data_IF_658422806642
#
_entry.id   IF_658422806642
#
_cell.length_a   1.000
_cell.length_b   1.000
_cell.length_c   1.000
_cell.angle_alpha   90.00
_cell.angle_beta   90.00
_cell.angle_gamma   90.00
#
_symmetry.space_group_name_H-M   'P 1'
#
loop_
_entity.id
_entity.type
_entity.pdbx_description
1 polymer ?
#
# COMPACT_ATOMS: atom_id res chain seq x y z
N UNK A 1 22.65 -5.43 27.78
CA UNK A 1 21.83 -6.30 27.46
C UNK A 1 21.03 -5.80 26.45
N UNK A 2 20.78 -6.57 25.62
CA UNK A 2 19.49 -6.30 24.27
C UNK A 2 18.61 -7.01 24.74
N UNK A 3 17.30 -5.96 24.64
CA UNK A 3 16.07 -6.38 25.59
C UNK A 3 15.46 -7.30 24.28
N UNK A 4 14.26 -8.21 24.21
CA UNK A 4 13.76 -8.53 23.71
C UNK A 4 12.85 -7.69 23.12
N UNK A 5 12.73 -7.68 22.45
CA UNK A 5 11.83 -6.83 21.35
C UNK A 5 10.93 -7.81 20.70
N UNK A 6 9.69 -7.65 21.81
CA UNK A 6 8.35 -8.24 22.02
C UNK A 6 7.75 -8.06 20.51
N UNK A 7 7.65 -8.74 19.65
CA UNK A 7 6.82 -9.09 18.38
C UNK A 7 5.44 -8.83 18.97
N UNK A 8 4.40 -8.09 18.55
CA UNK A 8 3.14 -7.83 18.58
C UNK A 8 2.31 -7.70 17.16
N UNK A 9 1.31 -8.21 17.06
CA UNK A 9 0.55 -7.42 16.09
C UNK A 9 -0.27 -6.27 16.06
N UNK A 10 -0.28 -5.52 14.83
CA UNK A 10 -0.40 -4.30 14.42
C UNK A 10 -1.09 -4.35 13.42
N UNK A 11 -2.17 -3.13 13.61
CA UNK A 11 -3.35 -3.22 12.97
C UNK A 11 -3.10 -2.15 11.80
N UNK A 12 -3.08 -1.83 10.57
CA UNK A 12 -3.18 -0.93 9.36
C UNK A 12 -4.55 -0.95 8.97
N UNK A 13 -5.31 0.08 9.58
CA UNK A 13 -6.20 0.49 8.40
C UNK A 13 -6.53 1.31 7.21
N UNK A 14 -6.68 0.41 6.11
CA UNK A 14 -6.86 1.08 4.59
C UNK A 14 -8.10 1.38 4.43
N UNK A 15 -8.72 2.87 4.15
CA UNK A 15 -10.02 3.23 3.54
C UNK A 15 -9.72 4.13 2.91
N UNK A 16 -10.78 3.30 1.33
CA UNK A 16 -10.83 3.63 0.32
C UNK A 16 -12.00 4.76 0.33
N UNK A 17 -11.52 5.96 0.31
CA UNK A 17 -12.06 7.44 0.46
C UNK A 17 -12.18 8.21 -1.14
N UNK A 18 -11.66 6.80 -2.05
CA UNK A 18 -12.04 7.43 -3.62
C UNK A 18 -13.14 7.62 -3.70
N UNK A 19 -13.56 7.96 -5.25
CA UNK A 19 -14.81 7.09 -5.95
C UNK A 19 -14.61 6.31 -6.87
N UNK A 20 -13.26 5.81 -6.97
CA UNK A 20 -13.04 4.60 -7.72
C UNK A 20 -12.60 3.20 -7.10
N UNK A 21 -13.30 2.21 -7.78
CA UNK A 21 -12.73 0.90 -6.38
C UNK A 21 -11.46 0.84 -6.21
N UNK A 22 -10.86 0.41 -5.13
CA UNK A 22 -9.47 0.02 -4.74
C UNK A 22 -9.05 -1.40 -4.52
N UNK A 23 -8.05 -2.31 -5.21
CA UNK A 23 -7.51 -3.22 -5.02
C UNK A 23 -5.96 -3.41 -4.27
N UNK A 24 -6.32 -4.37 -3.65
CA UNK A 24 -4.48 -4.14 -2.77
C UNK A 24 -4.76 -5.50 -3.11
N UNK A 25 -3.09 -5.85 -3.58
CA UNK A 25 -2.50 -7.08 -3.20
C UNK A 25 -1.43 -7.07 -3.02
N UNK A 26 -0.37 -8.67 -2.85
CA UNK A 26 1.01 -8.43 -2.21
C UNK A 26 1.42 -8.45 -3.06
N UNK A 27 2.86 -7.14 -3.26
CA UNK A 27 3.52 -6.63 -4.24
C UNK A 27 4.58 -8.55 -5.23
N UNK A 28 4.77 -9.18 -4.51
CA UNK A 28 4.87 -9.80 -5.17
C UNK A 28 4.09 -10.90 -5.89
N UNK A 29 2.93 -10.93 -5.10
CA UNK A 29 2.02 -11.86 -6.29
C UNK A 29 1.06 -10.69 -7.45
N UNK A 30 1.65 -9.02 -7.52
CA UNK A 30 0.80 -8.63 -8.17
C UNK A 30 1.53 -8.70 -10.41
N UNK A 31 -0.21 -9.57 -10.67
CA UNK A 31 -0.37 -9.30 -12.12
C UNK A 31 0.57 -11.03 -12.41
N UNK A 32 0.93 -11.52 -11.16
CA UNK A 32 0.91 -13.20 -10.75
C UNK A 32 -0.25 -13.84 -10.73
N UNK A 33 -1.16 -13.31 -9.15
CA UNK A 33 -1.94 -14.60 -9.25
C UNK A 33 -3.41 -13.83 -8.54
N UNK A 34 -3.96 -13.35 -9.69
CA UNK A 34 -5.42 -12.16 -9.40
C UNK A 34 -5.98 -12.64 -8.08
N UNK A 35 -6.55 -14.01 -8.15
CA UNK A 35 -6.95 -14.35 -7.16
C UNK A 35 -6.66 -14.34 -5.49
N UNK A 36 -5.35 -13.49 -4.91
CA UNK A 36 -5.00 -13.17 -4.31
C UNK A 36 -5.06 -11.19 -4.17
N UNK A 37 -5.94 -11.10 -4.58
CA UNK A 37 -6.22 -9.44 -4.27
C UNK A 37 -7.60 -9.09 -3.16
N UNK A 38 -7.47 -7.98 -2.66
CA UNK A 38 -8.39 -7.75 -1.86
C UNK A 38 -9.19 -6.56 -2.87
N UNK A 39 -10.61 -6.53 -2.47
CA UNK A 39 -11.08 -5.59 -3.51
C UNK A 39 -12.24 -4.32 -2.45
N UNK A 40 -12.30 -3.50 -2.64
CA UNK A 40 -12.33 -2.46 -2.02
C UNK A 40 -13.30 -1.09 -2.60
N UNK A 41 -14.74 -1.28 -2.31
CA UNK A 41 -15.43 -0.25 -3.18
C UNK A 41 -15.36 1.16 -2.26
N UNK A 42 -15.77 2.27 -2.88
CA UNK A 42 -15.74 3.51 -2.34
C UNK A 42 -16.31 3.64 -1.06
N UNK A 43 -15.72 3.84 -0.13
CA UNK A 43 -16.12 4.23 0.88
C UNK A 43 -16.02 3.25 2.21
N UNK A 44 -15.39 1.89 1.66
CA UNK A 44 -15.08 0.91 2.67
C UNK A 44 -13.97 0.68 2.82
N UNK A 45 -13.42 -0.14 4.20
CA UNK A 45 -12.52 -0.15 4.67
C UNK A 45 -11.75 -1.20 4.84
N UNK A 46 -10.37 -2.01 4.87
CA UNK A 46 -9.64 -3.23 5.36
C UNK A 46 -8.41 -2.55 6.24
N UNK A 47 -8.70 -3.47 7.32
CA UNK A 47 -7.90 -3.83 8.20
C UNK A 47 -7.15 -5.06 7.86
N UNK A 48 -5.45 -4.49 7.60
CA UNK A 48 -4.49 -5.48 7.52
C UNK A 48 -3.69 -5.70 8.79
N UNK A 49 -3.41 -6.82 9.18
CA UNK A 49 -3.05 -7.26 10.34
C UNK A 49 -1.48 -7.66 9.84
N UNK A 50 -0.24 -6.69 10.71
CA UNK A 50 0.88 -6.81 10.02
C UNK A 50 1.57 -7.28 11.73
N UNK A 51 3.09 -7.87 11.58
CA UNK A 51 3.90 -7.86 12.56
C UNK A 51 4.46 -6.66 12.58
N UNK A 52 4.89 -6.45 13.72
CA UNK A 52 5.42 -4.83 14.64
C UNK A 52 7.00 -4.78 13.89
N UNK A 53 7.20 -4.14 13.36
CA UNK A 53 8.28 -3.59 12.82
C UNK A 53 8.69 -4.70 11.66
N UNK A 54 7.90 -5.46 11.01
CA UNK A 54 8.07 -6.24 9.63
C UNK A 54 7.61 -5.24 8.59
N UNK A 55 8.63 -5.76 7.59
CA UNK A 55 7.98 -4.93 6.05
C UNK A 55 7.49 -5.97 4.98
N UNK A 56 5.89 -5.10 5.09
CA UNK A 56 5.23 -5.45 3.75
C UNK A 56 4.59 -4.91 2.60
N UNK A 57 5.08 -5.33 1.72
CA UNK A 57 5.17 -4.95 0.54
C UNK A 57 3.57 -4.82 -0.30
N UNK A 58 2.74 -4.09 -0.17
CA UNK A 58 1.52 -3.84 -1.36
C UNK A 58 1.43 -3.46 -2.59
N UNK A 59 0.91 -3.90 -3.66
CA UNK A 59 0.48 -2.84 -5.06
C UNK A 59 -0.72 -2.26 -4.49
N UNK A 60 -1.45 -1.00 -4.71
CA UNK A 60 -2.59 -0.14 -5.04
C UNK A 60 -3.22 -0.08 -5.96
N UNK A 61 -3.99 -0.79 -6.61
CA UNK A 61 -4.41 -0.52 -7.93
C UNK A 61 -6.13 0.37 -7.88
N UNK A 62 -6.11 1.82 -8.45
CA UNK A 62 -7.28 2.28 -8.67
C UNK A 62 -7.42 2.63 -10.00
N UNK A 63 -8.35 1.99 -10.41
CA UNK A 63 -8.46 2.08 -12.20
C UNK A 63 -7.29 2.38 -13.19
N UNK A 64 -6.80 2.89 -13.46
CA UNK A 64 -4.97 3.19 -14.25
C UNK A 64 -4.11 3.39 -13.47
N UNK A 65 -4.38 3.64 -12.08
CA UNK A 65 -3.36 4.18 -11.71
C UNK A 65 -2.58 2.85 -10.46
N UNK A 66 -1.44 2.74 -10.12
CA UNK A 66 -0.90 1.52 -9.49
C UNK A 66 0.22 2.22 -8.68
N UNK A 67 0.01 1.79 -7.32
CA UNK A 67 0.84 2.59 -5.86
C UNK A 67 1.82 1.35 -5.37
N UNK A 68 2.74 1.17 -5.43
CA UNK A 68 3.85 0.45 -4.63
C UNK A 68 4.01 1.13 -3.34
N UNK A 69 3.58 0.29 -2.49
CA UNK A 69 3.63 0.64 -1.01
C UNK A 69 4.76 -0.52 -0.23
N UNK A 70 5.21 -0.14 0.62
CA UNK A 70 5.97 -0.82 1.42
C UNK A 70 5.52 0.14 2.79
N UNK A 71 4.84 -0.84 3.78
CA UNK A 71 4.26 -0.46 5.19
C UNK A 71 5.25 -1.40 6.28
N UNK A 72 5.82 -0.07 6.81
CA UNK A 72 6.63 -0.44 8.32
C UNK A 72 5.84 0.42 9.50
N UNK A 73 4.92 -0.87 10.22
CA UNK A 73 4.84 0.04 11.51
C UNK A 73 4.90 -1.02 12.67
N UNK A 74 4.62 0.13 13.82
CA UNK A 74 5.11 -0.69 15.15
C UNK A 74 4.04 -0.12 16.05
N UNK A 75 2.78 0.56 15.22
CA UNK A 75 1.68 0.92 16.01
C UNK A 75 0.17 1.16 15.06
N UNK A 76 -0.70 0.82 15.59
CA UNK A 76 -2.23 0.84 14.67
C UNK A 76 -2.29 2.11 14.18
N UNK A 77 -1.98 1.99 12.65
CA UNK A 77 -2.24 3.22 11.47
C UNK A 77 -3.65 3.13 10.91
N UNK A 78 -3.63 4.37 10.36
CA UNK A 78 -4.97 4.03 9.19
C UNK A 78 -4.93 5.37 8.45
N UNK A 79 -4.70 5.15 7.34
CA UNK A 79 -4.17 5.61 6.11
C UNK A 79 -5.80 5.54 4.84
N UNK A 80 -5.87 6.70 4.37
CA UNK A 80 -6.65 7.26 3.37
C UNK A 80 -5.62 6.76 2.07
N UNK A 81 -6.26 5.59 1.29
CA UNK A 81 -6.03 5.76 -0.20
C UNK A 81 -5.98 6.69 -1.13
N UNK A 82 -6.43 8.06 -0.94
CA UNK A 82 -6.18 8.83 -1.67
C UNK A 82 -5.04 9.87 -1.60
N UNK A 83 -4.71 9.77 0.09
CA UNK A 83 -3.46 10.01 0.39
C UNK A 83 -2.03 9.38 -0.53
N UNK A 84 -2.14 8.29 -0.44
CA UNK A 84 -1.11 7.06 -1.06
C UNK A 84 -0.95 7.99 -2.67
N UNK A 85 -2.20 7.96 -3.54
CA UNK A 85 -2.22 8.14 -4.72
C UNK A 85 -1.69 9.84 -5.07
N UNK A 86 -1.91 10.75 -3.96
CA UNK A 86 -1.43 12.21 -4.26
C UNK A 86 -0.48 12.02 -3.33
N UNK A 87 0.62 11.70 -3.41
CA UNK A 87 1.73 11.67 -2.90
C UNK A 87 2.57 11.76 -4.27
N UNK A 88 2.99 13.11 -4.43
CA UNK A 88 3.65 13.07 -5.62
C UNK A 88 5.03 12.36 -4.86
N UNK A 89 5.90 11.88 -5.97
CA UNK A 89 7.09 10.66 -6.12
C UNK A 89 7.72 12.13 -6.29
N UNK A 90 8.84 12.75 -5.82
CA UNK A 90 9.79 13.86 -6.27
C UNK A 90 10.32 13.08 -7.71
N UNK A 91 9.85 13.17 -9.07
CA UNK A 91 10.99 13.17 -10.06
C UNK A 91 12.18 14.01 -10.20
N UNK A 92 12.80 13.47 -8.86
CA UNK A 92 14.68 13.56 -8.65
C UNK A 92 15.40 13.10 -9.88
N UNK A 93 15.85 13.70 -11.05
CA UNK A 93 17.16 13.39 -11.90
C UNK A 93 18.09 13.75 -11.42
N UNK A 94 18.17 14.52 -10.68
CA UNK A 94 19.14 14.68 -9.57
C UNK A 94 19.54 14.45 -8.02
N UNK A 95 20.42 13.58 -7.67
CA UNK A 95 21.25 13.30 -6.29
C UNK A 95 20.54 11.86 -5.88
N UNK A 96 20.92 11.12 -5.00
CA UNK A 96 21.74 9.76 -4.34
C UNK A 96 20.84 10.00 -2.92
N UNK A 97 19.98 10.63 -2.96
CA UNK A 97 19.33 10.57 -1.56
C UNK A 97 17.73 10.39 -1.56
N UNK A 98 17.81 9.16 -0.86
CA UNK A 98 16.33 8.09 -0.50
C UNK A 98 15.44 9.64 0.23
N UNK A 99 14.47 9.36 -1.05
CA UNK A 99 13.44 10.50 -0.13
C UNK A 99 11.57 9.53 -0.94
N UNK A 100 11.77 8.63 -0.35
CA UNK A 100 10.91 8.58 -0.37
C UNK A 100 9.85 9.41 0.91
N UNK A 101 8.58 10.07 -0.07
CA UNK A 101 7.78 10.67 1.12
C UNK A 101 7.08 9.60 2.16
N UNK A 102 7.40 9.77 3.46
CA UNK A 102 7.36 8.61 4.90
C UNK A 102 6.04 9.17 5.34
N UNK A 103 5.12 8.67 4.69
CA UNK A 103 3.21 9.35 5.70
C UNK A 103 3.75 7.90 6.77
N UNK A 104 4.41 8.11 7.68
CA UNK A 104 4.75 7.56 9.00
C UNK A 104 5.27 6.04 9.27
N UNK A 105 4.35 5.23 9.15
CA UNK A 105 4.27 3.85 8.70
C UNK A 105 4.03 3.35 7.17
N UNK A 106 3.76 3.99 6.76
CA UNK A 106 3.55 3.74 5.00
C UNK A 106 4.19 4.60 3.99
N UNK A 107 4.33 3.71 2.88
CA UNK A 107 5.99 4.40 2.48
C UNK A 107 5.37 4.24 0.88
N UNK A 108 5.58 5.26 0.05
CA UNK A 108 4.79 4.88 -1.63
C UNK A 108 6.65 5.05 -2.28
N UNK A 109 6.37 3.83 -2.76
CA UNK A 109 7.64 3.30 -2.92
C UNK A 109 8.14 3.10 -4.71
N UNK A 110 6.93 3.76 -5.35
CA UNK A 110 6.09 3.51 -6.78
C UNK A 110 5.15 3.69 -7.28
N UNK A 111 4.92 4.70 -7.79
CA UNK A 111 3.31 5.50 -9.12
C UNK A 111 3.85 5.59 -10.05
N UNK A 112 2.36 4.38 -10.96
CA UNK A 112 2.58 3.97 -12.11
C UNK A 112 1.42 3.93 -12.75
N UNK A 113 0.86 3.95 -14.21
CA UNK A 113 0.04 3.52 -14.93
C UNK A 113 0.27 2.29 -15.15
N UNK A 114 -0.99 1.06 -15.02
CA UNK A 114 -0.95 0.09 -15.73
C UNK A 114 -2.17 0.16 -16.11
N UNK A 115 -2.11 0.23 -17.38
CA UNK A 115 -2.94 -0.26 -18.50
C UNK A 115 -3.89 -1.13 -19.49
N UNK A 116 -3.46 -2.28 -18.38
CA UNK A 116 -3.89 -3.54 -18.32
C UNK A 116 -5.57 -3.39 -17.34
N UNK A 117 -6.39 -3.51 -18.87
CA UNK A 117 -7.96 -3.51 -18.02
C UNK A 117 -8.30 -5.08 -16.91
N UNK A 118 -8.96 -4.55 -16.23
CA UNK A 118 -9.95 -5.02 -15.28
C UNK A 118 -8.57 -7.04 -14.93
N UNK A 119 -7.90 -6.66 -13.61
CA UNK A 119 -7.91 -8.01 -12.33
C UNK A 119 -9.71 -8.37 -11.90
N UNK A 120 -10.58 -7.10 -12.15
CA UNK A 120 -12.00 -7.24 -11.86
C UNK A 120 -12.93 -7.89 -12.51
N UNK A 121 -12.75 -8.43 -13.61
CA UNK A 121 -13.24 -9.31 -14.45
C UNK A 121 -12.97 -11.08 -14.61
N UNK A 122 -12.50 -11.30 -13.18
CA UNK A 122 -12.38 -12.44 -12.71
C UNK A 122 -12.56 -12.65 -11.05
N UNK A 123 -13.91 -12.24 -10.81
CA UNK A 123 -14.15 -12.38 -9.20
C UNK A 123 -15.54 -12.51 -9.35
#
# INVERSE_FOLDING_TARGET
MPAPVQTYDVILTLVNDMHDMLSIQLLQDYGRCPSKCVVLQPGESQMLILESGGVYQYALKSRTKVANVSVRSWRDTHHLASHIFTTRIPTDRDSPSRSSTQLGAVRVDRLWMDTRFDVWNSL
#
